data_IF_373788279621
#
_entry.id   IF_373788279621
#
_cell.length_a   1.000
_cell.length_b   1.000
_cell.length_c   1.000
_cell.angle_alpha   90.00
_cell.angle_beta   90.00
_cell.angle_gamma   90.00
#
_symmetry.space_group_name_H-M   'P 1'
#
loop_
_entity.id
_entity.type
_entity.pdbx_description
1 polymer ?
#
# COMPACT_ATOMS: atom_id res chain seq x y z
N UNK A 1 17.54 53.24 -18.60
CA UNK A 1 18.44 54.73 -17.50
C UNK A 1 18.91 53.78 -16.64
N UNK A 2 19.42 53.09 -16.49
CA UNK A 2 20.60 53.02 -16.51
C UNK A 2 20.75 53.96 -15.34
N UNK A 3 21.27 53.41 -13.64
CA UNK A 3 21.92 54.40 -12.93
C UNK A 3 22.75 53.58 -12.05
N UNK A 4 24.27 52.59 -12.35
CA UNK A 4 24.92 51.82 -10.72
C UNK A 4 25.29 52.99 -10.29
N UNK A 5 25.94 53.04 -8.87
CA UNK A 5 26.75 53.52 -8.04
C UNK A 5 27.80 52.20 -7.61
N UNK A 6 28.71 53.15 -7.38
CA UNK A 6 30.18 52.37 -7.60
C UNK A 6 30.88 53.60 -6.73
N UNK A 7 31.51 53.07 -5.83
CA UNK A 7 33.16 53.78 -5.74
C UNK A 7 32.80 54.42 -4.42
N UNK A 8 33.82 54.86 -2.79
CA UNK A 8 35.53 54.35 -2.95
C UNK A 8 35.31 54.45 -1.08
N UNK A 9 35.73 53.53 -0.54
CA UNK A 9 37.01 53.04 -0.12
C UNK A 9 37.62 53.81 0.57
N UNK A 10 38.54 53.68 1.70
CA UNK A 10 39.37 54.24 3.37
C UNK A 10 40.02 53.58 4.05
N UNK A 11 40.79 51.76 4.38
CA UNK A 11 41.98 51.92 4.47
C UNK A 11 42.55 52.58 5.36
N UNK A 12 42.93 52.40 6.62
CA UNK A 12 44.10 52.25 6.88
C UNK A 12 44.46 51.12 8.52
N UNK A 13 45.40 50.50 8.70
CA UNK A 13 45.96 48.95 9.83
C UNK A 13 46.38 49.57 10.98
N UNK A 14 46.12 48.56 11.97
CA UNK A 14 47.13 48.55 12.76
C UNK A 14 47.51 46.84 13.07
N UNK A 15 48.99 46.58 12.79
CA UNK A 15 49.57 45.35 13.28
C UNK A 15 49.76 45.46 14.62
N UNK A 16 49.90 44.42 15.83
CA UNK A 16 51.00 44.08 16.78
C UNK A 16 50.89 42.65 17.02
N UNK A 17 52.22 42.46 16.72
CA UNK A 17 52.40 40.84 16.79
C UNK A 17 53.44 41.00 17.73
N UNK A 18 52.48 40.08 19.21
CA UNK A 18 53.72 39.11 19.85
C UNK A 18 52.91 37.62 20.27
N UNK A 19 54.52 37.06 20.14
CA UNK A 19 54.37 35.38 20.06
C UNK A 19 54.82 35.36 21.92
N UNK A 20 54.73 33.72 22.53
CA UNK A 20 54.15 33.26 23.10
C UNK A 20 54.77 32.89 24.49
N UNK A 21 53.78 32.21 25.40
CA UNK A 21 53.88 30.76 25.74
C UNK A 21 52.99 31.23 27.38
N UNK A 22 52.98 29.66 27.75
CA UNK A 22 52.35 28.93 28.79
C UNK A 22 50.58 28.38 28.20
N UNK A 23 50.93 27.34 27.71
CA UNK A 23 50.52 25.65 28.11
C UNK A 23 49.36 26.16 29.49
N UNK A 24 47.90 26.01 29.99
CA UNK A 24 47.36 25.19 30.17
C UNK A 24 46.12 24.07 29.80
N UNK A 25 46.31 23.28 29.28
CA UNK A 25 45.60 22.04 29.00
C UNK A 25 44.34 22.26 29.87
N UNK A 26 43.20 22.74 29.51
CA UNK A 26 41.65 22.57 30.06
C UNK A 26 41.66 20.73 29.50
N UNK A 27 41.98 19.89 30.67
CA UNK A 27 41.88 18.59 30.33
C UNK A 27 39.84 18.63 30.20
N UNK A 28 39.67 18.31 29.30
CA UNK A 28 37.93 17.73 29.33
C UNK A 28 38.15 16.34 29.70
N UNK A 29 36.98 15.85 30.89
CA UNK A 29 37.01 14.97 31.74
C UNK A 29 36.83 13.75 30.91
N UNK A 30 37.75 12.92 30.76
CA UNK A 30 37.88 11.63 29.86
C UNK A 30 36.40 10.73 30.21
N UNK A 31 35.93 10.54 28.96
CA UNK A 31 34.86 9.65 28.72
C UNK A 31 34.30 8.99 29.89
N UNK A 32 33.26 9.22 30.64
CA UNK A 32 32.41 8.02 31.51
C UNK A 32 31.95 6.99 30.24
N UNK A 33 31.98 5.86 30.56
CA UNK A 33 31.15 4.69 29.76
C UNK A 33 29.60 4.86 30.34
N UNK A 34 29.02 5.80 29.79
CA UNK A 34 27.64 6.18 29.21
C UNK A 34 27.08 5.11 28.63
N UNK A 35 26.33 3.75 29.01
CA UNK A 35 25.54 3.12 28.89
C UNK A 35 24.59 3.67 28.08
N UNK A 36 24.90 3.50 26.88
CA UNK A 36 24.22 4.87 25.89
C UNK A 36 22.86 3.93 25.74
N UNK A 37 21.94 4.07 26.43
CA UNK A 37 20.41 3.55 26.61
C UNK A 37 19.71 3.75 24.53
N UNK A 38 19.89 2.74 24.07
CA UNK A 38 19.80 2.62 22.94
C UNK A 38 17.78 2.17 22.78
N UNK A 39 17.53 2.86 21.14
CA UNK A 39 16.54 2.73 20.62
C UNK A 39 16.14 0.65 20.84
N UNK A 40 17.26 0.26 20.43
CA UNK A 40 17.03 -1.59 20.68
C UNK A 40 17.02 -2.24 21.86
N UNK A 41 17.50 -1.55 22.98
CA UNK A 41 17.73 -1.59 24.19
C UNK A 41 16.09 -1.78 24.34
N UNK A 42 15.35 -0.62 24.52
CA UNK A 42 14.07 -0.24 24.83
C UNK A 42 12.72 -1.34 23.64
N UNK A 43 13.42 -1.57 22.87
CA UNK A 43 12.49 -2.95 21.67
C UNK A 43 12.77 -3.94 22.31
N UNK A 44 14.20 -4.07 22.78
CA UNK A 44 14.10 -5.46 23.35
C UNK A 44 13.32 -6.05 24.54
N UNK A 45 13.28 -4.86 25.52
CA UNK A 45 11.78 -4.27 26.81
C UNK A 45 10.59 -4.65 25.66
N UNK A 46 10.34 -4.08 25.31
CA UNK A 46 8.65 -3.71 24.97
C UNK A 46 8.30 -4.62 23.20
N UNK A 47 9.18 -5.64 22.89
CA UNK A 47 8.38 -6.04 21.89
C UNK A 47 7.57 -7.16 21.72
N UNK A 48 7.05 -8.22 23.19
CA UNK A 48 6.18 -8.76 23.57
C UNK A 48 4.67 -7.93 23.54
N UNK A 49 5.01 -7.00 24.16
CA UNK A 49 3.78 -6.02 24.67
C UNK A 49 3.30 -5.35 23.34
N UNK A 50 3.84 -5.01 22.95
CA UNK A 50 3.93 -4.09 21.24
C UNK A 50 3.48 -5.21 20.37
N UNK A 51 3.90 -6.42 20.25
CA UNK A 51 3.31 -7.50 19.69
C UNK A 51 1.75 -8.03 19.94
N UNK A 52 1.85 -7.74 21.27
CA UNK A 52 0.03 -7.88 21.69
C UNK A 52 -0.86 -6.77 21.02
N UNK A 53 -0.35 -5.56 21.82
CA UNK A 53 -0.89 -4.24 21.15
C UNK A 53 -1.31 -4.16 20.10
N UNK A 54 0.07 -5.27 18.93
CA UNK A 54 -0.78 -5.03 17.57
C UNK A 54 -2.06 -5.49 17.32
N UNK A 55 -1.84 -6.99 18.00
CA UNK A 55 -3.05 -7.88 17.67
C UNK A 55 -4.35 -6.94 18.17
N UNK A 56 -4.18 -6.04 18.81
CA UNK A 56 -5.69 -5.22 19.26
C UNK A 56 -6.08 -4.38 18.26
N UNK A 57 -4.97 -3.96 16.69
CA UNK A 57 -5.41 -2.89 15.91
C UNK A 57 -6.48 -3.46 14.86
N UNK A 58 -7.07 -2.68 14.31
CA UNK A 58 -7.56 -2.80 13.24
C UNK A 58 -6.87 -3.06 12.07
N UNK A 59 -6.17 -4.39 11.67
CA UNK A 59 -5.52 -3.94 10.39
C UNK A 59 -5.43 -5.62 10.07
N UNK A 60 -5.13 -6.38 9.24
CA UNK A 60 -4.96 -7.53 8.84
C UNK A 60 -3.60 -8.06 9.81
N UNK A 61 -3.97 -9.52 10.18
CA UNK A 61 -3.07 -10.04 10.51
C UNK A 61 -1.69 -10.30 9.49
N UNK A 62 -1.56 -10.56 8.28
CA UNK A 62 -0.62 -10.22 7.58
C UNK A 62 0.41 -8.74 7.40
N UNK A 63 -0.09 -7.64 7.72
CA UNK A 63 -0.34 -6.80 8.12
C UNK A 63 0.72 -6.46 9.59
N UNK A 64 0.39 -7.21 10.10
CA UNK A 64 0.70 -6.91 12.15
C UNK A 64 2.20 -7.82 12.20
N UNK A 65 1.99 -9.25 11.25
CA UNK A 65 2.92 -9.95 11.32
C UNK A 65 4.03 -9.38 10.54
N UNK A 66 3.88 -8.86 9.19
CA UNK A 66 4.64 -8.13 8.12
C UNK A 66 5.32 -6.78 9.06
N UNK A 67 4.69 -6.27 10.08
CA UNK A 67 5.03 -4.79 10.52
C UNK A 67 6.54 -5.31 12.01
N UNK A 68 5.84 -6.27 12.27
CA UNK A 68 6.60 -7.03 13.77
C UNK A 68 8.40 -7.69 13.24
N UNK A 69 7.78 -8.30 12.31
CA UNK A 69 9.41 -9.39 11.46
C UNK A 69 9.91 -8.03 10.81
N UNK A 70 9.13 -7.07 10.77
CA UNK A 70 10.17 -5.70 9.42
C UNK A 70 11.22 -5.33 10.81
N UNK A 71 10.34 -5.29 12.07
CA UNK A 71 11.16 -4.56 12.86
C UNK A 71 12.19 -5.40 13.74
N UNK A 72 11.93 -6.69 13.74
CA UNK A 72 13.16 -7.63 14.54
C UNK A 72 14.13 -7.89 13.32
N UNK A 73 13.90 -7.89 12.41
CA UNK A 73 15.36 -7.76 11.27
C UNK A 73 15.52 -6.35 11.09
N UNK A 74 15.03 -5.24 11.61
CA UNK A 74 15.36 -3.94 12.02
C UNK A 74 16.38 -3.81 12.89
N UNK A 75 15.89 -4.22 13.92
CA UNK A 75 17.11 -4.10 15.48
C UNK A 75 18.04 -5.03 15.27
N UNK A 76 18.31 -6.35 14.85
CA UNK A 76 19.29 -7.07 14.64
C UNK A 76 20.10 -6.86 13.86
N UNK A 77 19.84 -5.56 13.06
CA UNK A 77 21.21 -5.51 12.06
C UNK A 77 21.53 -3.91 12.00
N UNK A 78 20.39 -2.80 13.00
CA UNK A 78 20.60 -1.61 13.06
C UNK A 78 21.11 -0.72 14.14
N UNK A 79 21.81 -0.48 15.18
CA UNK A 79 21.77 0.06 16.08
C UNK A 79 21.43 1.59 16.15
N UNK A 80 20.29 2.08 16.54
CA UNK A 80 19.81 3.85 16.96
C UNK A 80 19.88 3.95 18.00
N UNK A 81 20.71 5.36 18.31
CA UNK A 81 20.82 5.80 19.94
C UNK A 81 19.93 7.05 19.81
N UNK A 82 19.64 7.96 18.32
CA UNK A 82 19.15 9.18 18.96
C UNK A 82 18.60 9.42 17.44
N UNK A 83 17.08 10.36 17.50
CA UNK A 83 15.98 10.46 16.15
C UNK A 83 16.95 10.36 14.85
N UNK A 84 17.52 11.59 15.39
CA UNK A 84 18.57 12.11 14.25
C UNK A 84 19.45 11.22 12.92
N UNK A 85 19.49 9.82 13.41
CA UNK A 85 20.20 9.02 12.82
C UNK A 85 19.69 8.20 12.02
N UNK A 86 18.17 8.41 11.97
CA UNK A 86 17.75 7.87 10.80
C UNK A 86 17.64 8.78 9.64
N UNK A 87 17.80 9.42 9.32
CA UNK A 87 18.62 10.78 8.26
C UNK A 87 19.32 9.62 7.49
N UNK A 88 20.44 8.99 8.14
CA UNK A 88 20.95 8.15 7.44
C UNK A 88 21.00 6.29 6.90
N UNK A 89 19.34 6.13 7.79
CA UNK A 89 19.20 4.83 7.08
C UNK A 89 17.86 4.67 6.15
N UNK A 90 18.32 4.14 5.55
CA UNK A 90 16.90 3.76 4.28
C UNK A 90 16.44 2.77 4.51
N UNK A 91 14.99 3.01 5.78
CA UNK A 91 14.07 2.23 5.51
C UNK A 91 13.63 2.21 4.50
N UNK A 92 12.93 0.25 4.45
CA UNK A 92 12.19 0.47 3.95
C UNK A 92 10.26 0.34 4.52
N UNK A 93 9.67 0.08 3.53
CA UNK A 93 8.04 0.62 3.30
C UNK A 93 7.39 -0.10 5.20
N UNK A 94 7.66 -1.37 5.31
CA UNK A 94 6.97 -2.01 6.76
C UNK A 94 8.35 -1.25 7.33
N UNK A 95 9.47 -1.13 7.42
CA UNK A 95 10.14 -0.70 9.17
C UNK A 95 9.75 0.91 9.41
N UNK A 96 9.50 1.56 8.36
CA UNK A 96 8.99 2.54 8.41
C UNK A 96 7.25 2.70 9.37
N UNK A 97 6.80 1.95 8.94
CA UNK A 97 5.45 1.96 9.55
C UNK A 97 5.26 0.78 10.88
N UNK A 98 6.47 0.12 10.80
CA UNK A 98 6.66 -0.57 11.58
C UNK A 98 6.99 0.40 13.04
N UNK A 99 7.69 0.81 12.62
CA UNK A 99 8.53 2.08 13.42
C UNK A 99 7.38 3.16 14.32
N UNK A 100 6.19 3.14 13.18
CA UNK A 100 5.29 4.12 13.86
C UNK A 100 4.21 3.80 13.95
N UNK A 101 4.47 2.62 13.89
CA UNK A 101 3.41 1.90 14.93
C UNK A 101 3.56 1.50 16.47
N UNK A 102 5.33 1.34 16.49
CA UNK A 102 5.50 1.42 17.76
C UNK A 102 5.95 3.02 18.74
N UNK A 103 5.88 3.70 17.86
CA UNK A 103 5.96 4.68 18.50
C UNK A 103 4.10 5.20 18.78
N UNK A 104 3.44 4.43 18.15
CA UNK A 104 1.85 4.79 18.60
C UNK A 104 2.05 3.93 19.86
N UNK A 105 2.22 2.63 19.89
CA UNK A 105 1.86 2.12 21.12
C UNK A 105 2.80 2.75 22.56
N UNK A 106 3.82 3.32 22.29
CA UNK A 106 4.22 4.44 23.56
C UNK A 106 3.76 5.18 23.69
N UNK A 107 3.10 5.88 22.95
CA UNK A 107 2.29 6.92 23.18
C UNK A 107 0.83 6.26 24.26
N UNK A 108 0.46 5.30 23.15
CA UNK A 108 -0.97 4.56 23.92
C UNK A 108 -0.47 4.04 25.01
N UNK A 109 0.56 3.51 25.58
CA UNK A 109 0.91 3.13 26.96
C UNK A 109 1.67 4.53 27.53
N UNK A 110 1.07 5.61 27.07
CA UNK A 110 1.94 6.75 28.17
C UNK A 110 3.50 7.01 28.69
N UNK A 111 4.56 6.31 27.42
CA UNK A 111 5.07 6.28 27.62
C UNK A 111 6.17 7.68 26.61
N UNK A 112 6.12 8.99 27.09
CA UNK A 112 6.35 10.19 25.90
C UNK A 112 7.57 10.29 25.57
N UNK A 113 8.78 9.79 26.21
CA UNK A 113 10.12 10.22 25.98
C UNK A 113 10.76 8.50 25.74
N UNK A 114 11.83 8.81 25.22
CA UNK A 114 12.08 7.09 24.57
C UNK A 114 13.67 7.43 24.58
N UNK A 115 14.55 7.51 25.37
CA UNK A 115 16.32 7.62 25.06
C UNK A 115 16.38 9.34 25.23
N UNK A 116 15.94 9.57 26.25
CA UNK A 116 16.11 10.84 26.07
C UNK A 116 15.33 12.27 25.06
N UNK A 117 14.23 11.62 24.34
CA UNK A 117 13.96 12.03 23.07
C UNK A 117 12.42 12.06 23.18
N UNK A 118 11.29 12.75 22.79
CA UNK A 118 10.03 12.78 22.63
C UNK A 118 9.57 11.55 21.73
N UNK A 119 8.12 11.24 21.51
CA UNK A 119 7.94 10.63 20.31
C UNK A 119 7.84 11.46 18.89
N UNK A 120 7.42 12.74 18.68
CA UNK A 120 7.47 13.48 17.92
C UNK A 120 8.63 14.02 16.99
N UNK A 121 9.52 13.94 18.05
CA UNK A 121 11.05 14.04 17.41
C UNK A 121 11.75 12.75 16.73
N UNK A 122 11.32 11.77 17.24
CA UNK A 122 11.34 10.07 16.66
C UNK A 122 10.76 10.21 15.29
N UNK A 123 9.21 10.49 15.31
CA UNK A 123 8.41 10.30 14.31
C UNK A 123 8.73 11.60 12.99
N UNK A 124 9.40 12.78 13.43
CA UNK A 124 9.51 13.76 12.24
C UNK A 124 10.85 12.86 11.69
N UNK A 125 11.75 12.00 11.86
CA UNK A 125 12.58 11.11 10.82
C UNK A 125 11.98 10.29 10.44
N UNK A 126 11.63 9.67 11.31
CA UNK A 126 10.54 8.10 10.21
C UNK A 126 9.14 8.66 9.76
N UNK A 127 9.87 9.23 8.80
CA UNK A 127 8.57 9.58 7.67
C UNK A 127 8.09 8.46 6.77
N UNK A 128 6.29 8.64 6.66
CA UNK A 128 6.04 7.47 5.68
C UNK A 128 5.79 7.89 4.38
N UNK A 129 6.62 7.13 3.74
CA UNK A 129 6.66 8.15 1.82
C UNK A 129 5.11 7.83 1.52
N UNK A 130 4.90 8.64 0.51
CA UNK A 130 3.52 8.75 -0.12
C UNK A 130 3.75 7.59 -0.99
N UNK A 131 3.19 6.31 -2.11
CA UNK A 131 3.17 5.68 -2.85
C UNK A 131 3.26 6.22 -4.13
N UNK A 132 4.11 5.90 -5.29
CA UNK A 132 4.20 7.25 -5.98
C UNK A 132 3.06 6.57 -7.15
N UNK A 133 2.60 6.81 -7.99
CA UNK A 133 1.53 6.57 -8.87
C UNK A 133 2.59 5.84 -10.09
N UNK A 134 1.78 4.59 -10.06
CA UNK A 134 2.12 3.89 -11.36
C UNK A 134 1.58 4.00 -12.71
N UNK A 135 2.28 4.49 -13.67
CA UNK A 135 1.40 4.81 -14.54
C UNK A 135 1.57 3.86 -16.34
N UNK A 136 1.47 2.53 -15.85
CA UNK A 136 1.14 1.27 -16.53
C UNK A 136 -0.14 1.54 -16.99
N UNK A 137 -0.19 1.43 -18.38
CA UNK A 137 -1.66 1.13 -19.34
C UNK A 137 -1.25 0.35 -20.63
N UNK A 138 -2.18 -1.26 -20.44
CA UNK A 138 -1.80 -1.90 -21.32
C UNK A 138 -3.14 -1.72 -22.51
N UNK A 139 -2.66 -2.23 -23.69
CA UNK A 139 -4.26 -2.35 -24.45
C UNK A 139 -5.10 -3.08 -24.79
N UNK A 140 -6.10 -3.55 -25.52
CA UNK A 140 -6.72 -4.30 -26.12
C UNK A 140 -6.32 -5.79 -26.49
N UNK A 141 -4.99 -5.19 -27.39
CA UNK A 141 -4.23 -6.15 -28.18
C UNK A 141 -3.20 -6.60 -27.10
N UNK A 142 -2.79 -6.07 -26.02
CA UNK A 142 -2.03 -6.58 -24.78
C UNK A 142 -2.85 -7.55 -24.21
N UNK A 143 -3.98 -7.13 -23.73
CA UNK A 143 -4.78 -7.78 -22.30
C UNK A 143 -5.12 -9.47 -23.33
N UNK A 144 -5.37 -9.60 -24.91
CA UNK A 144 -6.02 -10.57 -25.67
C UNK A 144 -4.77 -11.60 -25.82
N UNK A 145 -3.45 -10.84 -25.89
CA UNK A 145 -2.14 -11.57 -26.15
C UNK A 145 -1.88 -12.31 -25.11
N UNK A 146 -1.99 -11.58 -23.53
CA UNK A 146 -1.94 -12.26 -22.22
C UNK A 146 -3.06 -13.23 -22.15
N UNK A 147 -3.94 -13.27 -22.74
CA UNK A 147 -5.24 -14.30 -22.33
C UNK A 147 -4.93 -15.65 -23.39
N UNK A 148 -4.03 -14.99 -24.65
CA UNK A 148 -3.56 -16.38 -25.62
C UNK A 148 -1.94 -17.00 -24.85
N UNK A 149 -1.61 -16.34 -24.24
CA UNK A 149 -0.37 -16.86 -23.52
C UNK A 149 -0.56 -17.41 -22.45
N UNK A 150 -1.82 -16.95 -21.80
CA UNK A 150 -2.04 -17.41 -20.05
C UNK A 150 -2.26 -19.01 -20.60
N UNK A 151 -1.74 -20.16 -19.28
CA UNK A 151 -2.19 -21.46 -19.29
C UNK A 151 -3.31 -22.09 -19.02
N UNK A 152 -3.98 -22.79 -20.15
CA UNK A 152 -5.27 -22.99 -20.02
C UNK A 152 -6.32 -23.26 -18.76
N UNK A 153 -5.76 -23.57 -17.93
CA UNK A 153 -6.07 -23.79 -16.26
C UNK A 153 -6.15 -22.48 -15.57
N UNK A 154 -5.35 -21.38 -16.15
CA UNK A 154 -5.07 -20.29 -15.81
C UNK A 154 -6.18 -19.21 -16.29
N UNK A 155 -6.68 -19.57 -17.79
CA UNK A 155 -7.69 -18.85 -18.49
C UNK A 155 -9.06 -18.21 -18.02
N UNK A 156 -9.80 -19.27 -17.07
CA UNK A 156 -10.89 -19.10 -16.56
C UNK A 156 -10.74 -17.89 -15.24
N UNK A 157 -9.57 -17.84 -14.86
CA UNK A 157 -9.46 -16.98 -13.17
C UNK A 157 -8.61 -15.34 -14.41
N UNK A 158 -8.13 -15.55 -15.28
CA UNK A 158 -7.78 -14.21 -16.51
C UNK A 158 -8.72 -13.60 -16.65
N UNK A 159 -9.94 -14.53 -16.85
CA UNK A 159 -11.03 -14.13 -17.43
C UNK A 159 -11.68 -13.48 -16.81
N UNK A 160 -11.79 -13.82 -15.68
CA UNK A 160 -12.73 -13.58 -14.39
C UNK A 160 -11.90 -12.16 -13.90
N UNK A 161 -10.41 -11.29 -14.44
CA UNK A 161 -9.87 -10.46 -13.88
C UNK A 161 -10.62 -9.50 -15.34
N UNK A 162 -10.47 -9.76 -16.28
CA UNK A 162 -10.91 -9.30 -17.15
C UNK A 162 -12.33 -8.54 -17.48
N UNK A 163 -13.50 -9.55 -17.32
CA UNK A 163 -15.03 -9.35 -16.79
C UNK A 163 -14.93 -8.17 -15.61
N UNK A 164 -14.21 -8.69 -14.71
CA UNK A 164 -14.89 -8.26 -13.44
C UNK A 164 -14.06 -6.72 -13.07
N UNK A 165 -12.92 -6.17 -13.48
CA UNK A 165 -11.70 -5.31 -13.38
C UNK A 165 -11.70 -5.50 -11.56
N UNK A 166 -12.05 -6.42 -11.12
CA UNK A 166 -11.92 -6.64 -9.15
C UNK A 166 -10.53 -6.99 -8.54
N UNK A 167 -10.06 -6.17 -7.90
CA UNK A 167 -8.95 -6.30 -6.80
C UNK A 167 -8.83 -8.10 -6.97
N UNK A 168 -7.57 -8.58 -7.43
CA UNK A 168 -7.07 -10.07 -7.48
C UNK A 168 -7.43 -10.63 -6.39
N UNK A 169 -7.07 -9.79 -5.06
CA UNK A 169 -6.90 -10.58 -3.57
C UNK A 169 -9.10 -10.70 -3.44
N UNK A 170 -9.87 -9.89 -3.62
CA UNK A 170 -11.08 -10.43 -3.70
C UNK A 170 -11.65 -11.24 -4.93
N UNK A 171 -10.67 -11.26 -5.81
CA UNK A 171 -11.35 -12.57 -6.73
C UNK A 171 -10.38 -13.75 -6.20
N UNK A 172 -9.33 -13.96 -5.79
CA UNK A 172 -8.89 -14.91 -5.11
C UNK A 172 -9.53 -15.32 -3.92
N UNK A 173 -10.23 -14.25 -2.97
CA UNK A 173 -11.01 -14.84 -1.85
C UNK A 173 -12.14 -15.46 -2.17
N UNK A 174 -12.99 -14.52 -3.10
CA UNK A 174 -14.13 -15.04 -3.55
C UNK A 174 -14.21 -16.44 -4.28
N UNK A 175 -12.86 -17.11 -5.09
CA UNK A 175 -13.00 -17.96 -5.81
C UNK A 175 -12.51 -19.29 -4.56
N UNK A 176 -11.69 -18.95 -3.46
CA UNK A 176 -11.50 -19.57 -2.11
C UNK A 176 -13.11 -19.97 -1.51
N UNK A 177 -13.85 -19.57 -1.42
CA UNK A 177 -15.27 -19.74 -0.63
C UNK A 177 -16.59 -19.67 -1.90
N UNK A 178 -16.32 -20.03 -3.05
CA UNK A 178 -17.29 -20.16 -4.34
C UNK A 178 -18.33 -20.84 -3.91
N UNK A 179 -19.24 -20.40 -4.04
CA UNK A 179 -20.69 -20.80 -3.95
C UNK A 179 -21.87 -20.58 -4.88
N UNK A 180 -21.88 -21.29 -5.99
CA UNK A 180 -22.63 -21.54 -7.07
C UNK A 180 -23.98 -20.62 -6.96
N UNK A 181 -24.57 -21.32 -5.76
CA UNK A 181 -25.91 -20.49 -5.50
C UNK A 181 -26.01 -19.22 -4.67
N UNK A 182 -25.02 -18.55 -5.32
CA UNK A 182 -24.93 -16.73 -5.11
C UNK A 182 -24.61 -16.33 -6.11
N UNK A 183 -24.28 -16.88 -7.12
CA UNK A 183 -24.77 -16.05 -9.07
C UNK A 183 -26.02 -15.54 -9.05
N UNK A 184 -26.25 -14.38 -9.07
CA UNK A 184 -27.58 -13.75 -9.77
C UNK A 184 -27.41 -13.40 -11.14
N UNK A 185 -27.94 -14.10 -11.64
CA UNK A 185 -28.17 -13.34 -13.53
C UNK A 185 -29.67 -12.89 -13.62
N UNK A 186 -29.08 -11.82 -14.20
CA UNK A 186 -29.58 -10.48 -14.95
C UNK A 186 -29.87 -10.54 -16.15
N UNK A 187 -30.39 -11.28 -17.27
CA UNK A 187 -29.91 -10.88 -18.58
C UNK A 187 -28.66 -12.17 -19.42
N UNK A 188 -28.28 -10.93 -19.89
CA UNK A 188 -26.73 -11.20 -20.43
C UNK A 188 -25.53 -11.09 -19.31
N UNK A 189 -25.90 -11.09 -18.13
CA UNK A 189 -24.77 -10.08 -16.87
C UNK A 189 -25.29 -11.56 -16.14
N UNK A 190 -23.95 -11.78 -14.98
CA UNK A 190 -23.78 -12.46 -14.24
C UNK A 190 -23.23 -11.66 -13.30
N UNK A 191 -23.43 -11.14 -11.53
CA UNK A 191 -22.60 -11.29 -10.78
C UNK A 191 -22.79 -11.62 -9.18
N UNK A 192 -21.48 -11.86 -8.72
CA UNK A 192 -21.61 -12.27 -7.43
C UNK A 192 -21.19 -11.30 -6.37
N UNK A 193 -22.28 -11.53 -4.97
CA UNK A 193 -22.12 -10.62 -3.91
C UNK A 193 -20.78 -10.64 -3.13
N UNK A 194 -19.83 -9.85 -3.09
CA UNK A 194 -18.89 -9.81 -2.48
C UNK A 194 -18.43 -8.67 -1.09
N UNK A 195 -19.97 -8.06 -1.03
CA UNK A 195 -19.45 -6.83 0.30
C UNK A 195 -18.84 -7.76 1.63
N UNK A 196 -19.02 -9.28 1.65
CA UNK A 196 -18.40 -9.72 3.07
C UNK A 196 -17.06 -9.93 2.95
N UNK A 197 -16.19 -9.80 1.97
CA UNK A 197 -15.10 -9.48 2.17
C UNK A 197 -14.29 -8.54 1.91
N UNK A 198 -15.07 -7.12 2.09
CA UNK A 198 -14.57 -6.01 2.10
C UNK A 198 -13.89 -5.97 3.87
N UNK A 199 -12.81 -5.60 3.91
CA UNK A 199 -12.21 -5.02 4.90
C UNK A 199 -11.08 -3.46 4.92
N UNK A 200 -11.05 -2.79 6.10
CA UNK A 200 -10.57 -1.92 6.61
C UNK A 200 -11.33 -0.81 5.49
N UNK A 201 -10.15 0.18 4.74
CA UNK A 201 -10.04 0.30 3.58
C UNK A 201 -10.70 0.28 2.41
N UNK A 202 -10.19 -0.87 2.15
CA UNK A 202 -10.24 -1.88 0.67
C UNK A 202 -12.08 -2.93 0.97
N UNK A 203 -12.74 -1.95 -0.24
CA UNK A 203 -13.98 -2.47 -0.15
C UNK A 203 -13.92 -3.39 -1.61
N UNK A 204 -15.34 -4.03 -1.89
CA UNK A 204 -15.86 -5.05 -2.53
C UNK A 204 -17.69 -4.95 -2.59
N UNK A 205 -18.09 -4.74 -4.00
CA UNK A 205 -19.47 -5.23 -3.80
C UNK A 205 -20.08 -6.61 -4.48
N UNK A 206 -19.67 -6.02 -5.99
CA UNK A 206 -20.06 -6.98 -6.49
C UNK A 206 -19.20 -7.43 -7.86
N UNK A 207 -19.26 -8.65 -7.93
CA UNK A 207 -18.41 -9.22 -8.90
C UNK A 207 -19.35 -9.33 -10.49
N UNK A 208 -18.68 -8.30 -11.41
CA UNK A 208 -19.52 -8.34 -12.43
C UNK A 208 -19.11 -9.16 -13.44
N UNK A 209 -19.56 -10.19 -14.19
CA UNK A 209 -18.77 -11.07 -15.71
C UNK A 209 -20.30 -10.89 -16.57
N UNK A 210 -20.05 -11.41 -17.73
CA UNK A 210 -21.21 -11.67 -18.95
C UNK A 210 -22.03 -13.21 -18.13
N UNK A 211 -23.21 -13.23 -18.55
CA UNK A 211 -23.76 -14.30 -17.83
C UNK A 211 -22.93 -15.96 -18.73
N UNK A 212 -22.65 -15.67 -19.58
CA UNK A 212 -22.12 -16.87 -20.90
C UNK A 212 -20.79 -17.73 -20.19
N UNK A 213 -20.45 -16.89 -19.43
CA UNK A 213 -19.05 -17.16 -18.62
C UNK A 213 -19.28 -18.33 -17.14
N UNK A 214 -20.41 -18.01 -16.98
CA UNK A 214 -20.90 -18.92 -15.62
C UNK A 214 -20.56 -20.53 -15.64
N UNK A 215 -20.48 -21.30 -16.85
CA UNK A 215 -20.08 -22.58 -17.00
C UNK A 215 -19.00 -22.79 -16.97
N UNK A 216 -17.68 -21.95 -17.35
CA UNK A 216 -16.22 -21.90 -17.23
C UNK A 216 -15.92 -21.08 -15.90
N UNK A 217 -16.48 -20.56 -15.09
CA UNK A 217 -16.32 -20.57 -13.67
C UNK A 217 -16.29 -21.46 -12.88
N UNK A 218 -17.45 -22.29 -13.03
CA UNK A 218 -17.86 -23.45 -12.35
C UNK A 218 -16.65 -24.76 -12.55
N UNK A 219 -15.65 -24.21 -13.48
CA UNK A 219 -14.95 -25.63 -13.77
C UNK A 219 -13.58 -25.05 -13.29
N UNK A 220 -13.46 -24.28 -12.14
CA UNK A 220 -12.37 -23.75 -11.15
C UNK A 220 -12.67 -24.63 -9.89
N UNK A 221 -12.19 -25.57 -9.85
CA UNK A 221 -12.06 -26.75 -8.98
C UNK A 221 -11.19 -26.52 -8.24
N UNK A 222 -9.41 -25.96 -8.32
CA UNK A 222 -8.83 -26.75 -7.38
C UNK A 222 -7.99 -25.15 -7.60
N UNK A 223 -8.38 -24.13 -6.76
CA UNK A 223 -7.79 -22.47 -6.60
C UNK A 223 -6.41 -22.90 -6.24
N UNK A 224 -5.27 -22.30 -6.98
CA UNK A 224 -3.71 -22.01 -6.58
C UNK A 224 -3.50 -21.25 -5.73
N UNK A 225 -2.55 -21.24 -5.17
CA UNK A 225 -1.69 -20.45 -3.88
C UNK A 225 -2.00 -19.01 -5.23
N UNK A 226 -2.12 -17.72 -3.83
CA UNK A 226 -2.27 -16.49 -4.76
C UNK A 226 -1.02 -16.05 -5.60
N UNK A 227 0.10 -16.36 -4.82
CA UNK A 227 1.38 -16.23 -5.80
C UNK A 227 1.71 -16.61 -7.05
N UNK A 228 1.29 -18.11 -6.67
CA UNK A 228 1.47 -19.01 -8.19
C UNK A 228 0.82 -18.32 -9.59
N UNK A 229 -0.62 -18.12 -9.14
CA UNK A 229 -1.49 -17.59 -9.84
C UNK A 229 -1.13 -16.05 -10.52
N UNK A 230 -0.52 -15.29 -9.51
CA UNK A 230 -0.42 -14.13 -10.08
C UNK A 230 0.71 -14.22 -10.83
N UNK A 231 1.94 -15.32 -10.68
CA UNK A 231 2.87 -15.23 -11.43
C UNK A 231 2.07 -15.76 -13.16
N UNK A 232 1.99 -16.98 -13.00
CA UNK A 232 1.44 -17.49 -14.66
C UNK A 232 0.01 -16.55 -15.07
N UNK A 233 -0.57 -15.53 -14.66
CA UNK A 233 -1.50 -14.92 -15.43
C UNK A 233 -0.43 -13.42 -15.98
N UNK A 234 0.84 -13.25 -15.26
CA UNK A 234 1.34 -12.47 -16.12
C UNK A 234 2.25 -12.58 -17.43
N UNK A 235 2.14 -11.61 -18.08
CA UNK A 235 2.44 -11.23 -19.62
C UNK A 235 3.10 -10.16 -19.69
N UNK A 236 4.20 -9.89 -19.88
CA UNK A 236 4.76 -8.76 -20.01
C UNK A 236 4.68 -7.57 -18.92
N UNK A 237 3.79 -6.45 -19.54
CA UNK A 237 3.19 -5.12 -18.87
C UNK A 237 1.79 -6.08 -18.31
N UNK A 238 0.88 -6.69 -18.72
CA UNK A 238 -0.39 -7.43 -18.11
C UNK A 238 -0.12 -8.26 -17.12
N UNK A 239 -0.63 -7.51 -16.35
CA UNK A 239 -1.01 -7.66 -14.34
C UNK A 239 -2.08 -7.44 -14.46
N UNK A 240 -2.20 -8.59 -13.24
CA UNK A 240 -4.24 -8.12 -12.18
C UNK A 240 -4.24 -6.65 -12.07
N UNK A 241 -3.00 -5.90 -11.43
CA UNK A 241 -3.16 -4.58 -11.45
C UNK A 241 -3.44 -3.56 -12.53
N UNK A 242 -2.89 -3.93 -13.91
CA UNK A 242 -2.79 -3.53 -15.08
C UNK A 242 -4.03 -3.51 -16.09
N UNK A 243 -4.56 -5.04 -15.80
CA UNK A 243 -6.39 -5.53 -16.23
C UNK A 243 -6.84 -4.90 -15.68
N UNK A 244 -7.04 -4.63 -14.09
CA UNK A 244 -7.81 -3.66 -13.72
C UNK A 244 -7.96 -2.09 -13.91
N UNK A 245 -6.90 -1.59 -14.37
CA UNK A 245 -7.21 -0.25 -14.97
C UNK A 245 -7.18 -0.19 -16.27
N UNK A 246 -7.24 -0.83 -17.06
CA UNK A 246 -7.17 -1.24 -18.50
C UNK A 246 -8.83 -1.21 -18.66
N UNK A 247 -9.58 -2.24 -17.58
CA UNK A 247 -10.74 -2.35 -17.21
C UNK A 247 -11.45 -0.64 -16.85
N UNK A 248 -11.14 -0.21 -16.02
CA UNK A 248 -11.45 1.59 -15.60
C UNK A 248 -11.34 2.18 -16.43
N UNK A 249 -10.42 1.85 -17.70
CA UNK A 249 -10.65 3.11 -18.98
C UNK A 249 -11.38 2.75 -20.22
N UNK A 250 -11.81 0.87 -19.97
CA UNK A 250 -12.92 0.49 -21.09
C UNK A 250 -13.99 0.94 -20.41
N UNK A 251 -14.21 0.97 -18.97
CA UNK A 251 -15.73 0.97 -18.45
C UNK A 251 -16.21 2.49 -19.19
N UNK A 252 -14.95 3.50 -18.80
CA UNK A 252 -15.28 5.15 -18.81
C UNK A 252 -15.32 5.10 -20.24
N UNK A 253 -14.67 4.90 -21.29
CA UNK A 253 -14.68 4.86 -22.82
C UNK A 253 -16.16 4.54 -23.24
N UNK A 254 -16.71 3.54 -22.95
CA UNK A 254 -17.69 2.94 -23.16
C UNK A 254 -19.28 3.58 -22.32
N UNK A 255 -18.24 4.83 -21.80
CA UNK A 255 -19.38 5.58 -21.01
C UNK A 255 -20.27 5.54 -20.10
N UNK A 256 -19.81 4.17 -19.11
CA UNK A 256 -20.11 3.88 -17.79
C UNK A 256 -19.80 5.39 -17.10
N UNK A 257 -20.55 5.76 -15.78
CA UNK A 257 -20.24 6.80 -14.88
C UNK A 257 -19.24 6.25 -13.99
N UNK A 258 -18.34 7.22 -13.54
CA UNK A 258 -17.18 7.03 -12.53
C UNK A 258 -17.67 6.30 -11.04
N UNK A 259 -18.45 6.93 -10.72
CA UNK A 259 -19.71 6.59 -9.59
C UNK A 259 -20.02 5.02 -9.51
N UNK A 260 -19.97 4.41 -10.92
CA UNK A 260 -20.51 3.17 -11.33
C UNK A 260 -19.67 2.28 -11.24
N UNK A 261 -18.60 2.53 -11.98
CA UNK A 261 -17.22 2.18 -12.66
C UNK A 261 -16.32 1.80 -11.36
N UNK A 262 -16.40 2.98 -10.11
CA UNK A 262 -15.73 2.64 -8.73
C UNK A 262 -16.50 1.52 -7.98
N UNK A 263 -18.29 1.97 -8.27
CA UNK A 263 -19.01 0.27 -7.61
C UNK A 263 -18.16 -1.21 -8.04
N UNK A 264 -18.27 -1.09 -9.39
CA UNK A 264 -17.71 -2.77 -10.17
C UNK A 264 -16.82 -2.89 -9.68
N UNK A 265 -15.40 -1.97 -9.32
CA UNK A 265 -14.27 -2.47 -8.95
C UNK A 265 -14.13 -2.31 -7.17
N UNK A 266 -15.05 -2.09 -6.98
CA UNK A 266 -15.13 -1.81 -5.37
C UNK A 266 -14.11 -0.41 -4.79
N UNK A 267 -14.08 0.49 -5.24
CA UNK A 267 -13.29 1.71 -5.69
C UNK A 267 -14.15 2.61 -4.45
N UNK A 268 -15.19 2.77 -4.33
CA UNK A 268 -16.15 3.38 -3.32
C UNK A 268 -16.44 3.38 -1.94
N UNK A 269 -16.30 3.99 -1.33
CA UNK A 269 -15.95 4.71 0.36
C UNK A 269 -18.17 4.20 0.44
N UNK A 270 -18.15 3.33 1.30
CA UNK A 270 -19.65 3.17 1.90
C UNK A 270 -20.22 4.34 2.77
N UNK A 271 -20.98 5.07 2.20
CA UNK A 271 -21.56 5.67 3.09
C UNK A 271 -22.75 5.98 2.88
N UNK A 272 -23.23 4.38 2.78
CA UNK A 272 -25.00 5.07 1.57
C UNK A 272 -25.61 4.00 2.86
N UNK A 273 -26.99 3.77 2.89
CA UNK A 273 -28.12 2.87 3.43
C UNK A 273 -28.21 2.05 2.59
N UNK A 274 -29.30 0.87 2.89
CA UNK A 274 -29.57 -0.18 1.99
C UNK A 274 -30.43 0.06 0.58
N UNK A 275 -31.47 1.13 0.73
CA UNK A 275 -31.70 1.66 -0.39
C UNK A 275 -30.96 1.91 -1.25
N UNK A 276 -29.79 2.86 -1.19
CA UNK A 276 -28.94 3.45 -2.24
C UNK A 276 -28.06 2.51 -2.46
N UNK A 277 -27.61 1.65 -1.57
CA UNK A 277 -26.88 -0.05 -2.40
C UNK A 277 -27.86 -0.85 -3.12
N UNK A 278 -28.84 -0.77 -3.27
CA UNK A 278 -29.55 -1.72 -4.22
C UNK A 278 -29.75 -0.97 -5.47
N UNK A 279 -30.66 0.65 -5.50
CA UNK A 279 -29.99 1.24 -6.73
C UNK A 279 -28.53 1.19 -7.09
N UNK A 280 -27.67 1.40 -6.33
CA UNK A 280 -26.00 0.98 -6.75
C UNK A 280 -25.80 -0.28 -8.02
N UNK A 281 -26.05 -1.16 -7.04
CA UNK A 281 -26.50 -2.54 -7.87
C UNK A 281 -26.85 -2.65 -9.15
N UNK A 282 -28.33 -2.20 -8.88
CA UNK A 282 -29.23 -2.76 -10.21
C UNK A 282 -28.42 -1.39 -11.78
N UNK A 283 -28.16 0.30 -11.01
CA UNK A 283 -27.05 0.80 -12.07
C UNK A 283 -26.05 0.17 -12.57
N UNK A 284 -25.14 -0.38 -11.76
CA UNK A 284 -24.15 -1.07 -11.98
C UNK A 284 -24.60 -2.36 -13.17
N UNK A 285 -25.47 -3.33 -12.81
CA UNK A 285 -26.19 -3.86 -13.75
C UNK A 285 -26.64 -3.47 -15.21
N UNK A 286 -27.18 -2.61 -14.84
CA UNK A 286 -27.50 -1.51 -16.15
C UNK A 286 -26.63 -1.12 -17.12
N UNK A 287 -25.35 -0.80 -16.36
CA UNK A 287 -24.36 0.19 -17.38
C UNK A 287 -23.19 -1.04 -17.30
N UNK A 288 -23.12 -2.15 -16.92
CA UNK A 288 -22.51 -3.16 -16.86
C UNK A 288 -22.63 -3.49 -18.20
N UNK A 289 -24.08 -3.59 -18.79
CA UNK A 289 -24.19 -4.43 -19.79
C UNK A 289 -23.55 -3.61 -21.49
N UNK A 290 -23.19 -2.52 -21.35
CA UNK A 290 -22.43 -1.83 -22.47
C UNK A 290 -20.90 -3.12 -22.71
N UNK A 291 -20.48 -3.46 -22.03
CA UNK A 291 -19.10 -4.20 -21.79
C UNK A 291 -19.32 -5.33 -22.62
N UNK A 292 -20.90 -6.54 -22.89
CA UNK A 292 -20.74 -7.20 -23.57
C UNK A 292 -20.50 -7.19 -24.84
N UNK A 293 -19.37 -8.38 -24.70
CA UNK A 293 -19.38 -8.10 -26.61
C UNK A 293 -17.87 -7.11 -27.08
N UNK A 294 -17.68 -6.44 -26.16
CA UNK A 294 -16.26 -5.15 -26.18
C UNK A 294 -15.31 -5.69 -25.03
N UNK A 295 -15.53 -6.76 -24.50
CA UNK A 295 -14.38 -7.36 -24.15
C UNK A 295 -13.46 -8.18 -24.83
N UNK A 296 -11.96 -8.11 -24.75
CA UNK A 296 -11.01 -8.85 -26.25
C UNK A 296 -11.11 -10.34 -26.23
N UNK A 297 -11.92 -10.64 -24.93
CA UNK A 297 -11.55 -12.78 -25.02
C UNK A 297 -12.44 -12.65 -24.81
#
# INVERSE_FOLDING_TARGET
MKASFDKLSSINPLNSVITPTHSQKLDLPENRSCNSFTLNDVWIKHQGLFEEWLKNKDISKRTKQNYFSALLRFFESQTVTRPIEFRNILLKDKEERGLRNLFNYFEDEEINEICGHSLEKWRRFVKIKKSGVVEVYVDDEEIKKGYEECPEEMKPIYSLLVYSGNRFTHIHQMLDNFDEGNIIIDGEIAHYPTSFLSSGSKRTFHLFFPASYVPELKKICKLRSYFNILKEIKCGRVTAKTIRKWHLNLMIKEGITESVADFIQGRASVTVGSAHYLNKVQQATNQYSRLIGKLPI
#
